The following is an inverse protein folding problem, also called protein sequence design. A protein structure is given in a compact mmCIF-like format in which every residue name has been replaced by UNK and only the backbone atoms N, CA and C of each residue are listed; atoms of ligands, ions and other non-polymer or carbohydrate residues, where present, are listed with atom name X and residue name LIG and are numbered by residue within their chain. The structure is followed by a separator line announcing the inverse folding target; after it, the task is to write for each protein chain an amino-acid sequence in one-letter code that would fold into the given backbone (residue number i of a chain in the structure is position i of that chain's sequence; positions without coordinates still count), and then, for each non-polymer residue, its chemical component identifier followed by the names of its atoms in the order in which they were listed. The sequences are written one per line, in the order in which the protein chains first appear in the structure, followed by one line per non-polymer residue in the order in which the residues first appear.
data_IF_273972043636
#
_entry.id   IF_273972043636
#
_cell.length_a   1.000
_cell.length_b   1.000
_cell.length_c   1.000
_cell.angle_alpha   90.00
_cell.angle_beta   90.00
_cell.angle_gamma   90.00
#
_symmetry.space_group_name_H-M   'P 1'
#
loop_
_entity.id
_entity.type
_entity.pdbx_description
1 polymer ?
#
# COMPACT_ATOMS: atom_id res chain seq x y z
N UNK A 1 2.31 -55.01 -6.98
CA UNK A 1 2.40 -53.38 -6.89
C UNK A 1 1.30 -52.36 -6.46
N UNK A 2 0.37 -52.93 -5.21
CA UNK A 2 -0.77 -52.28 -4.52
C UNK A 2 -0.06 -51.66 -3.46
N UNK A 3 1.02 -51.94 -2.93
CA UNK A 3 1.54 -51.22 -1.41
C UNK A 3 1.83 -49.95 -1.53
N UNK A 4 2.46 -49.60 -3.52
CA UNK A 4 2.92 -48.38 -3.91
C UNK A 4 1.66 -47.10 -3.67
N UNK A 5 0.54 -47.92 -4.29
CA UNK A 5 -0.47 -47.13 -4.66
C UNK A 5 -1.10 -46.70 -3.06
N UNK A 6 -1.21 -48.07 -2.47
CA UNK A 6 -2.13 -47.02 -0.97
C UNK A 6 -0.78 -46.28 -0.27
N UNK A 7 0.51 -46.20 0.02
CA UNK A 7 1.42 -45.51 0.53
C UNK A 7 1.56 -43.81 -0.03
N UNK A 8 1.25 -44.04 -1.27
CA UNK A 8 1.21 -42.59 -2.12
C UNK A 8 0.09 -41.62 -1.79
N UNK A 9 -1.06 -42.63 -1.47
CA UNK A 9 -2.55 -42.16 -1.11
C UNK A 9 -2.60 -41.40 0.40
N UNK A 10 -1.58 -42.21 1.40
CA UNK A 10 -1.53 -41.86 2.35
C UNK A 10 -0.65 -40.65 2.71
N UNK A 11 0.38 -40.40 2.31
CA UNK A 11 1.25 -39.29 2.18
C UNK A 11 0.61 -38.10 1.70
N UNK A 12 -0.44 -37.97 0.25
CA UNK A 12 -0.74 -37.14 -0.27
C UNK A 12 -1.96 -36.38 0.94
N UNK A 13 -2.59 -37.61 1.70
CA UNK A 13 -3.58 -36.61 2.77
C UNK A 13 -3.03 -35.89 3.64
N UNK A 14 -2.22 -36.12 4.11
CA UNK A 14 -1.11 -35.26 5.18
C UNK A 14 -0.29 -34.09 4.37
N UNK A 15 -0.29 -34.01 3.04
CA UNK A 15 0.56 -33.33 2.61
C UNK A 15 -0.71 -32.37 2.18
N UNK A 16 -0.61 -31.12 3.01
CA UNK A 16 -1.40 -29.86 2.69
C UNK A 16 -0.87 -28.99 4.01
N UNK A 17 -0.10 -28.55 4.02
CA UNK A 17 0.78 -27.81 5.09
C UNK A 17 -1.01 -26.42 5.00
N UNK A 18 -1.06 -25.92 6.50
CA UNK A 18 -2.33 -24.44 6.05
C UNK A 18 -0.98 -23.50 5.80
N UNK A 19 -1.15 -23.28 4.49
CA UNK A 19 -0.66 -21.92 3.95
C UNK A 19 -1.76 -20.91 3.73
N UNK A 20 -3.23 -21.01 5.00
CA UNK A 20 -4.13 -19.94 5.50
C UNK A 20 -3.37 -18.46 5.84
N UNK A 21 -2.02 -18.78 7.06
CA UNK A 21 -1.72 -17.87 7.85
C UNK A 21 -0.24 -17.17 7.06
N UNK A 22 0.49 -17.61 5.91
CA UNK A 22 1.54 -17.71 5.36
C UNK A 22 1.00 -16.36 4.00
N UNK A 23 -0.61 -16.81 4.14
CA UNK A 23 -0.91 -15.06 2.83
C UNK A 23 -1.49 -14.13 3.14
N UNK A 24 -2.07 -14.19 5.00
CA UNK A 24 -2.35 -12.98 5.27
C UNK A 24 -1.35 -12.10 5.36
N UNK A 25 -0.05 -12.89 6.28
CA UNK A 25 1.11 -12.22 6.49
C UNK A 25 1.82 -11.62 4.96
N UNK A 26 1.93 -11.86 4.20
CA UNK A 26 2.50 -11.76 2.84
C UNK A 26 1.48 -10.38 2.33
N UNK A 27 0.32 -10.67 2.62
CA UNK A 27 -0.44 -9.44 2.20
C UNK A 27 0.21 -8.21 2.86
N UNK A 28 -0.26 -8.60 4.31
CA UNK A 28 0.47 -7.41 4.94
C UNK A 28 1.67 -7.07 5.13
N UNK A 29 2.84 -7.89 4.50
CA UNK A 29 4.25 -7.31 4.51
C UNK A 29 4.14 -6.16 2.80
N UNK A 30 3.23 -6.65 2.31
CA UNK A 30 3.41 -6.28 1.18
C UNK A 30 2.34 -4.83 0.98
N UNK A 31 1.30 -4.58 1.87
CA UNK A 31 0.63 -3.52 1.75
C UNK A 31 1.31 -2.34 2.93
N UNK A 32 2.05 -2.78 4.16
CA UNK A 32 2.62 -2.13 4.87
C UNK A 32 3.93 -1.36 3.65
N UNK A 33 4.46 -2.20 2.60
CA UNK A 33 5.74 -1.64 1.87
C UNK A 33 5.24 -0.93 0.89
N UNK A 34 3.84 -0.87 0.90
CA UNK A 34 3.30 -0.24 -0.75
C UNK A 34 2.62 1.67 0.26
N UNK A 35 2.24 1.09 1.48
CA UNK A 35 2.39 2.40 1.97
C UNK A 35 3.30 3.24 2.12
N UNK A 36 4.70 2.27 2.65
CA UNK A 36 5.71 3.25 2.67
C UNK A 36 5.77 3.87 1.60
N UNK A 37 5.82 3.33 0.42
CA UNK A 37 6.07 3.92 -1.04
C UNK A 37 5.74 5.54 -1.15
N UNK A 38 3.97 5.28 -0.77
CA UNK A 38 3.05 6.10 -0.99
C UNK A 38 3.38 7.39 -0.19
N UNK A 39 3.60 6.92 0.97
CA UNK A 39 4.15 8.21 1.99
C UNK A 39 5.61 8.93 1.67
N UNK A 40 6.30 8.08 1.09
CA UNK A 40 7.69 8.71 0.52
C UNK A 40 7.09 9.81 -0.39
N UNK A 41 6.39 8.97 -1.52
CA UNK A 41 6.44 10.04 -2.73
C UNK A 41 5.54 10.84 -2.39
N UNK A 42 4.47 11.09 -2.01
CA UNK A 42 3.63 11.95 -1.07
C UNK A 42 4.29 12.70 -0.26
N UNK A 43 5.08 12.50 0.86
CA UNK A 43 6.50 13.48 1.16
C UNK A 43 7.12 14.14 0.59
N UNK A 44 8.02 13.63 -0.63
CA UNK A 44 8.35 14.17 -1.88
C UNK A 44 7.49 15.67 -2.45
N UNK A 45 6.46 15.59 -2.53
CA UNK A 45 5.11 16.33 -3.12
C UNK A 45 5.21 17.57 -2.06
N UNK A 46 4.94 17.08 -0.73
CA UNK A 46 4.39 17.98 0.53
C UNK A 46 5.81 19.00 0.78
N UNK A 47 6.97 18.41 0.07
CA UNK A 47 8.62 19.49 0.25
C UNK A 47 7.99 20.03 -1.00
N UNK A 48 7.90 19.80 -1.83
CA UNK A 48 7.53 20.53 -3.39
C UNK A 48 6.83 21.53 -3.11
N UNK A 49 5.61 21.44 -1.89
CA UNK A 49 4.72 22.76 -1.80
C UNK A 49 3.30 22.10 -2.49
N UNK A 50 3.23 20.90 -3.50
CA UNK A 50 2.21 20.47 -4.12
C UNK A 50 0.96 20.05 -3.03
N UNK A 51 -0.10 20.69 -3.47
CA UNK A 51 -1.60 19.94 -2.65
C UNK A 51 -1.83 18.68 -3.00
N UNK A 52 -1.60 17.82 -3.23
CA UNK A 52 -2.29 16.43 -3.40
C UNK A 52 -2.94 15.49 -2.16
N UNK A 53 -2.55 15.89 -1.19
CA UNK A 53 -3.18 14.91 -0.51
C UNK A 53 -5.06 15.47 -0.46
N UNK A 54 -5.83 14.59 -0.56
CA UNK A 54 -7.25 14.69 -0.19
C UNK A 54 -7.77 14.49 1.01
N UNK A 55 -8.22 15.31 1.96
CA UNK A 55 -9.24 14.94 2.59
C UNK A 55 -10.39 13.88 3.02
N UNK A 56 -10.56 13.78 4.45
CA UNK A 56 -11.34 12.29 4.36
C UNK A 56 -12.97 13.17 3.66
N UNK A 57 -13.30 14.08 3.56
CA UNK A 57 -14.60 14.62 2.91
C UNK A 57 -14.40 14.35 1.45
N UNK A 58 -13.50 14.15 1.36
CA UNK A 58 -12.94 14.07 -0.43
C UNK A 58 -12.53 12.40 -1.07
N UNK A 59 -12.61 11.73 -0.11
CA UNK A 59 -12.26 10.37 -0.05
C UNK A 59 -10.77 10.16 0.44
N UNK A 60 -10.20 10.87 1.17
CA UNK A 60 -8.89 10.91 2.19
C UNK A 60 -7.84 9.81 1.87
N UNK A 61 -7.56 9.07 2.31
CA UNK A 61 -6.09 8.46 2.15
C UNK A 61 -6.22 7.50 0.72
N UNK A 62 -7.34 7.20 0.51
CA UNK A 62 -7.77 5.93 -0.78
C UNK A 62 -7.47 6.98 -1.74
N UNK A 63 -8.56 7.88 -1.76
CA UNK A 63 -8.29 9.06 -3.29
C UNK A 63 -7.04 9.33 -3.06
N UNK A 64 -6.87 9.61 -2.43
CA UNK A 64 -5.14 10.40 -2.45
C UNK A 64 -4.03 9.80 -3.23
N UNK A 65 -4.40 8.04 -2.47
CA UNK A 65 -3.37 7.03 -3.29
C UNK A 65 -3.66 6.95 -4.43
N UNK A 66 -5.05 6.95 -5.28
CA UNK A 66 -5.19 6.58 -6.01
C UNK A 66 -4.67 7.73 -7.53
N UNK A 67 -4.90 9.18 -6.82
CA UNK A 67 -4.49 10.35 -7.35
C UNK A 67 -2.66 9.88 -7.71
N UNK A 68 -1.66 9.80 -6.70
CA UNK A 68 -0.72 9.01 -6.66
C UNK A 68 -0.05 8.70 -7.70
N UNK A 69 -1.34 7.23 -7.92
CA UNK A 69 -0.82 6.04 -9.13
C UNK A 69 -1.27 6.86 -10.50
N UNK A 70 -2.25 7.86 -10.84
CA UNK A 70 -2.27 8.32 -11.57
C UNK A 70 -1.19 9.66 -12.34
N UNK A 71 -0.90 9.77 -11.26
CA UNK A 71 0.87 10.35 -11.15
C UNK A 71 0.46 11.97 -10.83
N UNK A 72 1.15 12.75 -10.09
CA UNK A 72 0.58 14.20 -9.72
C UNK A 72 2.13 14.74 -10.51
N UNK A 73 1.77 15.87 -11.27
CA UNK A 73 2.60 16.89 -12.14
C UNK A 73 2.96 17.79 -11.02
N UNK A 74 4.03 17.98 -11.06
CA UNK A 74 4.46 19.48 -10.58
C UNK A 74 4.21 20.77 -11.07
N UNK A 75 3.41 21.64 -10.58
CA UNK A 75 2.67 22.71 -11.75
C UNK A 75 4.16 23.96 -11.73
N UNK A 76 4.81 24.37 -10.54
CA UNK A 76 5.35 25.60 -10.51
C UNK A 76 6.29 25.01 -9.24
N UNK A 77 7.38 25.89 -9.65
CA UNK A 77 9.20 26.03 -9.04
C UNK A 77 9.98 25.16 -9.39
N UNK A 78 11.52 24.81 -9.09
CA UNK A 78 12.52 24.26 -10.17
C UNK A 78 12.27 22.77 -10.66
N UNK A 79 11.00 21.96 -10.15
CA UNK A 79 10.87 21.16 -10.60
C UNK A 79 9.60 21.05 -11.64
N UNK A 80 8.96 22.42 -12.23
CA UNK A 80 8.02 22.05 -12.74
C UNK A 80 8.13 21.40 -14.05
N UNK A 81 7.23 20.54 -14.45
CA UNK A 81 6.52 19.61 -15.12
C UNK A 81 7.20 18.25 -14.99
N UNK A 82 7.33 18.23 -13.97
CA UNK A 82 7.96 16.61 -13.30
C UNK A 82 6.62 16.15 -12.89
N UNK A 83 6.74 14.37 -13.20
CA UNK A 83 5.46 13.60 -12.43
C UNK A 83 6.36 12.68 -11.58
N UNK A 84 5.69 12.91 -10.21
CA UNK A 84 5.56 11.88 -9.47
C UNK A 84 4.90 10.76 -9.28
N UNK A 85 4.85 9.53 -9.41
CA UNK A 85 4.28 8.59 -9.79
C UNK A 85 4.52 7.31 -8.73
N UNK A 86 3.67 6.48 -7.94
CA UNK A 86 3.77 5.37 -7.77
C UNK A 86 3.61 4.41 -8.20
N UNK A 87 3.78 2.85 -8.10
CA UNK A 87 4.20 1.76 -8.48
C UNK A 87 2.55 1.42 -9.15
N UNK A 88 2.20 0.85 -10.27
CA UNK A 88 0.90 0.29 -10.65
C UNK A 88 0.54 -0.48 -9.32
N UNK A 89 -0.11 0.44 -8.48
CA UNK A 89 -1.12 -0.59 -8.02
C UNK A 89 -2.42 -0.92 -8.59
N UNK A 90 -3.06 -2.34 -7.76
CA UNK A 90 -4.28 -2.63 -8.01
C UNK A 90 -5.35 -2.01 -6.58
N UNK A 91 -6.94 -1.42 -6.87
CA UNK A 91 -7.87 -0.77 -6.20
C UNK A 91 -7.60 -1.53 -5.04
N UNK A 92 -7.60 -2.86 -4.58
CA UNK A 92 -7.42 -3.85 -3.82
C UNK A 92 -6.14 -3.89 -2.29
N UNK A 93 -5.00 -2.88 -3.61
CA UNK A 93 -3.81 -3.14 -3.20
C UNK A 93 -3.67 -1.77 -2.22
N UNK A 94 -4.53 -0.68 -2.61
CA UNK A 94 -4.28 0.33 -2.32
C UNK A 94 -5.19 0.19 -0.93
N UNK A 95 -6.50 -0.14 -1.00
CA UNK A 95 -7.63 -0.32 0.01
C UNK A 95 -6.45 -1.46 1.10
N UNK A 96 -5.80 -2.54 1.35
CA UNK A 96 -5.04 -2.73 2.23
C UNK A 96 -3.79 -2.07 2.48
N UNK A 97 -3.29 -0.75 1.63
CA UNK A 97 -2.43 -0.07 2.07
C UNK A 97 -2.46 1.29 2.71
N UNK A 98 -4.17 1.29 2.42
CA UNK A 98 -4.55 2.56 3.18
C UNK A 98 -5.15 2.53 5.20
N UNK A 99 -4.94 1.25 4.71
CA UNK A 99 -5.25 0.88 6.52
C UNK A 99 -3.39 1.17 7.66
N UNK A 100 -2.54 1.37 6.49
CA UNK A 100 -1.54 1.43 7.27
C UNK A 100 -1.41 3.45 6.95
N UNK A 101 -2.10 3.81 6.14
CA UNK A 101 -1.69 5.65 6.15
C UNK A 101 -2.89 6.19 7.32
N UNK A 102 -2.33 7.13 7.14
CA UNK A 102 -2.98 8.16 8.00
C UNK A 102 -2.47 9.70 8.15
N UNK A 103 -3.91 10.34 7.32
CA UNK A 103 -4.02 12.05 7.32
C UNK A 103 -3.51 12.55 8.59
N UNK A 104 -2.33 13.21 8.13
CA UNK A 104 -2.45 14.08 9.92
C UNK A 104 -2.74 15.87 9.29
N UNK A 105 -3.42 16.16 9.82
CA UNK A 105 -3.72 17.76 9.72
C UNK A 105 -2.67 18.37 11.08
N UNK A 106 -2.06 19.24 10.01
CA UNK A 106 -1.22 20.28 10.58
C UNK A 106 -1.93 21.79 10.82
N UNK A 107 -1.81 22.70 11.65
CA UNK A 107 -2.46 23.88 11.35
C UNK A 107 -1.86 24.79 9.71
N UNK A 108 -0.49 24.44 9.29
CA UNK A 108 -0.36 24.54 8.07
C UNK A 108 -0.10 23.97 6.64
N UNK A 109 -0.55 22.22 7.15
CA UNK A 109 -0.19 21.50 5.97
C UNK A 109 -1.10 20.15 6.40
N UNK A 110 -1.79 19.49 5.16
CA UNK A 110 -2.19 18.41 4.47
C UNK A 110 -1.13 17.53 4.81
N UNK A 111 -0.68 16.12 5.22
CA UNK A 111 0.10 15.50 5.01
C UNK A 111 -0.13 14.02 4.99
N UNK A 112 -0.17 13.09 4.32
CA UNK A 112 0.02 11.88 4.30
C UNK A 112 0.95 10.96 4.83
N UNK A 113 0.76 10.31 5.68
CA UNK A 113 2.16 9.47 6.79
C UNK A 113 1.89 8.01 6.96
N UNK A 114 2.89 7.59 6.95
CA UNK A 114 2.79 5.94 7.39
C UNK A 114 2.90 5.96 8.64
N UNK A 115 1.19 5.44 9.37
CA UNK A 115 1.07 4.76 10.84
C UNK A 115 1.64 3.66 11.31
N UNK A 116 2.39 2.67 10.50
CA UNK A 116 3.40 1.44 10.62
C UNK A 116 1.81 0.62 10.92
N UNK A 117 2.29 -0.84 11.47
CA UNK A 117 1.46 -1.99 11.93
C UNK A 117 0.72 -0.94 13.74
N UNK A 118 -0.44 -0.71 13.66
CA UNK A 118 -0.45 -0.58 15.07
C UNK A 118 -0.45 -1.89 16.21
N UNK A 119 0.73 -1.68 17.03
CA UNK A 119 1.12 -2.77 18.07
C UNK A 119 0.06 -2.79 18.98
N UNK A 120 -1.25 -3.25 18.95
CA UNK A 120 -2.20 -3.07 19.99
C UNK A 120 -1.80 -4.46 21.16
#
# INVERSE_FOLDING_TARGET
MLVVLAVIGIMAMLAIPAISGVSEASKDAKAQRNAQSIAQVSSALGALGVAHVLPDSMGGVEATARLLREGVTVSRGPFQGSQYIIAALSDEEIEYASKYLNIVYDLNEIRLTYAGPSVS
#
